data_IF_319046927302
#
_entry.id   IF_319046927302
#
_cell.length_a   1.000
_cell.length_b   1.000
_cell.length_c   1.000
_cell.angle_alpha   90.00
_cell.angle_beta   90.00
_cell.angle_gamma   90.00
#
_symmetry.space_group_name_H-M   'P 1'
#
loop_
_entity.id
_entity.type
_entity.pdbx_description
1 polymer ?
#
# COMPACT_ATOMS: atom_id res chain seq x y z
N UNK A 1 -14.58 4.99 18.90
CA UNK A 1 -14.56 3.80 18.59
C UNK A 1 -13.46 3.20 17.92
N UNK A 2 -13.30 2.09 18.04
CA UNK A 2 -12.06 1.72 17.60
C UNK A 2 -11.84 1.55 16.39
N UNK A 3 -10.75 2.18 15.32
CA UNK A 3 -10.23 1.89 13.56
C UNK A 3 -9.99 0.49 13.68
N UNK A 4 -10.27 0.31 12.23
CA UNK A 4 -9.56 -1.02 11.90
C UNK A 4 -8.51 -0.90 11.44
N UNK A 5 -7.90 -2.01 11.67
CA UNK A 5 -6.10 -1.64 11.19
C UNK A 5 -6.28 -2.86 10.48
N UNK A 6 -5.83 -2.07 9.18
CA UNK A 6 -5.71 -2.85 7.59
C UNK A 6 -4.25 -3.29 7.25
N UNK A 7 -3.68 -3.91 7.12
CA UNK A 7 -2.40 -4.63 6.71
C UNK A 7 -2.90 -5.06 5.20
N UNK A 8 -2.41 -4.01 4.05
CA UNK A 8 -1.92 -4.28 2.81
C UNK A 8 -0.10 -4.85 2.25
N UNK A 9 -0.77 -6.11 2.02
CA UNK A 9 0.46 -6.69 1.03
C UNK A 9 0.46 -6.93 0.45
N UNK A 10 1.54 -6.45 -0.85
CA UNK A 10 2.25 -6.62 -2.10
C UNK A 10 3.81 -6.65 -2.46
N UNK A 11 3.82 -7.19 -3.21
CA UNK A 11 5.46 -7.56 -3.73
C UNK A 11 5.70 -7.30 -5.21
N UNK A 12 4.89 -7.26 -5.98
CA UNK A 12 5.24 -7.04 -7.66
C UNK A 12 4.36 -5.80 -8.34
N UNK A 13 4.90 -5.14 -9.19
CA UNK A 13 4.08 -4.83 -10.07
C UNK A 13 2.58 -4.75 -10.66
N UNK A 14 2.20 -5.59 -10.83
CA UNK A 14 1.08 -5.93 -11.37
C UNK A 14 0.08 -5.84 -9.96
N UNK A 15 0.61 -6.40 -8.86
CA UNK A 15 -0.20 -6.21 -7.29
C UNK A 15 -0.12 -4.77 -6.88
N UNK A 16 0.68 -3.98 -7.26
CA UNK A 16 1.25 -2.22 -6.65
C UNK A 16 -0.13 -1.30 -7.55
N UNK A 17 -0.12 -1.97 -8.94
CA UNK A 17 -1.01 -1.11 -9.94
C UNK A 17 -2.42 -1.60 -9.83
N UNK A 18 -2.51 -2.65 -8.96
CA UNK A 18 -4.20 -3.24 -8.45
C UNK A 18 -4.26 -2.35 -7.08
N UNK A 19 -3.07 -2.79 -6.21
CA UNK A 19 -3.60 -1.84 -5.05
C UNK A 19 -3.76 -0.34 -4.57
N UNK A 20 -2.63 0.30 -5.69
CA UNK A 20 -2.69 1.50 -5.35
C UNK A 20 -3.86 2.50 -5.30
N UNK A 21 -5.65 2.20 -6.13
CA UNK A 21 -6.91 2.29 -5.74
C UNK A 21 -7.08 2.49 -4.02
N UNK A 22 -6.77 0.96 -4.35
CA UNK A 22 -7.50 0.69 -2.06
C UNK A 22 -6.63 1.05 -1.39
N UNK A 23 -5.09 1.41 -1.55
CA UNK A 23 -4.13 1.97 -0.65
C UNK A 23 -4.83 3.51 -0.34
N UNK A 24 -5.42 4.49 -1.22
CA UNK A 24 -5.61 5.66 -1.48
C UNK A 24 -7.46 5.58 -0.61
N UNK A 25 -7.70 4.28 -1.04
CA UNK A 25 -9.34 4.63 -0.30
C UNK A 25 -8.70 4.75 1.36
N UNK A 26 -8.05 4.07 1.58
CA UNK A 26 -8.09 3.40 3.25
C UNK A 26 -7.36 4.25 3.97
N UNK A 27 -6.40 5.02 3.16
CA UNK A 27 -5.67 6.71 3.32
C UNK A 27 -7.03 7.46 3.88
N UNK A 28 -7.94 7.83 2.40
CA UNK A 28 -8.95 9.08 3.21
C UNK A 28 -10.07 8.52 3.70
N UNK A 29 -10.01 7.26 4.33
CA UNK A 29 -10.63 6.67 5.55
C UNK A 29 -9.95 6.74 7.01
N UNK A 30 -9.28 7.60 6.95
CA UNK A 30 -7.92 7.06 8.19
C UNK A 30 -8.74 8.02 9.62
N UNK A 31 -10.24 8.27 9.94
CA UNK A 31 -10.87 8.11 11.12
C UNK A 31 -11.54 6.92 11.28
N UNK A 32 -11.32 6.05 10.14
CA UNK A 32 -11.82 4.89 10.30
C UNK A 32 -11.15 3.12 10.10
N UNK A 33 -9.95 3.87 9.70
CA UNK A 33 -9.08 2.88 9.22
C UNK A 33 -7.42 3.48 9.39
N UNK A 34 -7.16 2.77 10.31
CA UNK A 34 -5.45 2.59 10.61
C UNK A 34 -4.98 2.14 8.74
N UNK A 35 -4.71 2.08 8.10
CA UNK A 35 -3.46 1.82 7.28
C UNK A 35 -2.31 1.13 7.11
N UNK A 36 -1.84 0.21 6.94
CA UNK A 36 0.09 -0.37 6.62
C UNK A 36 -0.14 -0.89 5.63
N UNK A 37 0.98 -0.43 5.19
CA UNK A 37 1.45 -0.73 3.34
C UNK A 37 2.32 -1.39 3.99
N UNK A 38 2.52 -2.54 3.68
CA UNK A 38 4.07 -3.88 3.84
C UNK A 38 3.71 -4.39 2.22
N UNK A 39 5.47 -4.08 2.12
CA UNK A 39 5.86 -4.65 0.63
C UNK A 39 6.83 -5.72 0.69
N UNK A 40 6.36 -6.96 0.09
CA UNK A 40 7.19 -8.22 0.30
C UNK A 40 8.66 -8.03 -0.97
N UNK A 41 8.73 -6.93 -1.47
CA UNK A 41 9.87 -6.90 -2.63
C UNK A 41 10.49 -8.09 -3.56
N UNK A 42 9.15 -8.60 -4.14
CA UNK A 42 9.45 -9.76 -4.87
C UNK A 42 9.99 -9.41 -6.54
N UNK A 43 9.62 -8.30 -6.74
CA UNK A 43 10.55 -7.59 -7.69
C UNK A 43 10.47 -6.04 -7.68
N UNK A 44 11.53 -5.53 -6.65
CA UNK A 44 11.76 -4.54 -6.25
C UNK A 44 11.88 -3.22 -6.99
N UNK A 45 13.05 -3.27 -8.06
CA UNK A 45 13.07 -1.84 -8.86
C UNK A 45 11.83 -1.97 -9.84
N UNK A 46 10.82 -2.23 -10.20
CA UNK A 46 9.65 -2.49 -10.58
C UNK A 46 8.19 -1.88 -9.51
N UNK A 47 8.56 -2.32 -8.60
CA UNK A 47 7.74 -2.10 -7.70
C UNK A 47 8.00 -0.81 -7.05
N UNK A 48 9.26 -0.26 -6.92
CA UNK A 48 9.52 1.03 -6.72
C UNK A 48 9.15 2.25 -7.48
N UNK A 49 9.20 1.51 -8.91
CA UNK A 49 8.67 2.24 -9.96
C UNK A 49 7.29 2.53 -9.72
N UNK A 50 6.23 1.64 -9.40
CA UNK A 50 4.87 1.70 -9.27
C UNK A 50 4.47 2.50 -8.13
N UNK A 51 5.03 2.37 -6.88
CA UNK A 51 4.83 2.79 -5.60
C UNK A 51 4.68 4.13 -5.58
N UNK A 52 6.46 4.38 -6.24
CA UNK A 52 6.72 6.22 -6.49
C UNK A 52 6.00 6.93 -7.47
N UNK A 53 5.27 5.84 -8.40
CA UNK A 53 4.97 6.88 -9.48
C UNK A 53 2.92 7.03 -8.58
N UNK A 54 2.64 6.36 -8.15
CA UNK A 54 1.23 6.73 -7.03
C UNK A 54 1.56 7.19 -5.52
N UNK A 55 2.90 7.55 -5.44
CA UNK A 55 3.24 8.42 -4.13
C UNK A 55 2.61 7.43 -2.83
N UNK A 56 3.26 6.00 -2.62
CA UNK A 56 2.98 5.49 -1.65
C UNK A 56 4.24 4.64 -1.30
N UNK A 57 3.91 5.38 0.09
CA UNK A 57 5.12 5.03 1.02
C UNK A 57 4.65 4.10 1.68
N UNK A 58 5.89 2.46 1.94
CA UNK A 58 5.91 1.44 2.70
C UNK A 58 5.83 2.02 3.92
N UNK A 59 5.32 0.93 5.19
CA UNK A 59 5.56 1.10 6.40
C UNK A 59 6.65 -0.35 6.82
N UNK A 60 6.68 -1.28 6.47
CA UNK A 60 7.45 -2.21 5.97
C UNK A 60 7.97 -2.65 4.83
N UNK A 61 9.67 -2.91 4.47
CA UNK A 61 9.94 -3.54 3.42
C UNK A 61 11.02 -4.47 3.48
#
# INVERSE_FOLDING_TARGET
MRKLRALLTFGTRPEAVKMAPVVHECLRQAERIETIVCLTGQHREMLDQVTGYFGIEADCD
#
